data_IF_854160216942
#
_entry.id   IF_854160216942
#
_cell.length_a   1.000
_cell.length_b   1.000
_cell.length_c   1.000
_cell.angle_alpha   90.00
_cell.angle_beta   90.00
_cell.angle_gamma   90.00
#
_symmetry.space_group_name_H-M   'P 1'
#
loop_
_entity.id
_entity.type
_entity.pdbx_description
1 polymer ?
#
# COMPACT_ATOMS: atom_id res chain seq x y z
N UNK A 1 -4.74 -16.47 -30.05
CA UNK A 1 -3.78 -15.83 -29.85
C UNK A 1 -4.03 -15.04 -28.78
N UNK A 2 -2.97 -14.78 -27.68
CA UNK A 2 -3.56 -13.76 -26.77
C UNK A 2 -2.17 -12.61 -27.03
N UNK A 3 -2.83 -11.18 -26.72
CA UNK A 3 -1.93 -10.17 -26.87
C UNK A 3 -1.27 -9.65 -25.78
N UNK A 4 -0.66 -9.59 -25.58
CA UNK A 4 0.28 -8.91 -24.26
C UNK A 4 0.75 -7.43 -24.87
N UNK A 5 -0.01 -6.31 -23.85
CA UNK A 5 0.25 -5.10 -23.93
C UNK A 5 2.00 -4.44 -23.84
N UNK A 6 2.66 -3.70 -24.54
CA UNK A 6 3.77 -3.19 -24.52
C UNK A 6 3.74 -2.45 -23.30
N UNK A 7 3.69 -2.07 -22.81
CA UNK A 7 3.06 -1.14 -21.63
C UNK A 7 3.45 -1.63 -20.38
N UNK A 8 4.59 -0.99 -19.48
CA UNK A 8 5.04 -1.32 -18.18
C UNK A 8 5.63 -3.07 -17.79
N UNK A 9 6.33 -3.18 -19.33
CA UNK A 9 7.07 -4.25 -19.24
C UNK A 9 8.67 -3.87 -18.26
N UNK A 10 8.31 -4.58 -16.56
CA UNK A 10 9.36 -4.76 -15.81
C UNK A 10 8.85 -3.05 -15.02
N UNK A 11 7.94 -2.31 -15.10
CA UNK A 11 7.50 -1.37 -14.01
C UNK A 11 6.45 -1.91 -13.23
N UNK A 12 6.41 -1.48 -11.83
CA UNK A 12 6.07 -1.74 -10.38
C UNK A 12 4.19 -0.96 -10.91
N UNK A 13 4.25 -0.15 -11.79
CA UNK A 13 2.62 0.49 -12.02
C UNK A 13 2.55 0.41 -13.34
N UNK A 14 1.81 -0.56 -14.00
CA UNK A 14 1.03 -0.32 -15.33
C UNK A 14 0.24 1.29 -14.91
N UNK A 15 1.03 2.20 -16.39
CA UNK A 15 0.19 3.51 -16.62
C UNK A 15 -1.50 2.80 -17.19
N UNK A 16 -2.21 2.33 -16.39
CA UNK A 16 -3.76 2.17 -16.69
C UNK A 16 -4.55 3.08 -17.71
N UNK A 17 -3.82 4.46 -17.34
CA UNK A 17 -4.54 5.14 -18.44
C UNK A 17 -4.44 5.12 -19.77
N UNK A 18 -3.23 5.10 -19.99
CA UNK A 18 -2.17 4.69 -21.81
C UNK A 18 -3.04 3.16 -21.98
N UNK A 19 -3.04 2.09 -20.75
CA UNK A 19 -3.62 0.99 -21.33
C UNK A 19 -4.94 0.48 -21.96
N UNK A 20 -5.63 2.26 -21.39
CA UNK A 20 -7.31 2.17 -21.38
C UNK A 20 -7.89 3.55 -22.62
N UNK A 21 -6.64 3.98 -22.75
CA UNK A 21 -7.16 4.96 -23.94
C UNK A 21 -6.19 4.48 -25.16
N UNK A 22 -4.63 3.55 -25.33
CA UNK A 22 -3.94 3.28 -26.32
C UNK A 22 -4.05 2.22 -26.84
N UNK A 23 -4.38 1.29 -26.19
CA UNK A 23 -4.14 -0.65 -26.07
C UNK A 23 -5.49 -0.98 -26.62
N UNK A 24 -5.06 -2.04 -28.04
CA UNK A 24 -6.01 -3.31 -28.33
C UNK A 24 -5.82 -4.38 -28.42
N UNK A 25 -6.29 -5.39 -27.97
CA UNK A 25 -6.19 -6.58 -28.65
C UNK A 25 -5.99 -6.75 -30.35
N UNK A 26 -6.48 -5.84 -31.08
CA UNK A 26 -6.39 -5.38 -32.64
C UNK A 26 -5.18 -4.64 -32.90
N UNK A 27 -4.39 -4.49 -32.21
CA UNK A 27 -2.85 -4.01 -32.58
C UNK A 27 -1.73 -4.76 -32.33
N UNK A 28 -1.31 -5.94 -33.55
CA UNK A 28 -0.24 -6.65 -32.96
C UNK A 28 1.23 -5.70 -32.75
N UNK A 29 2.35 -5.29 -32.03
CA UNK A 29 3.60 -4.16 -32.67
C UNK A 29 3.52 -3.55 -33.90
N UNK A 30 1.98 -2.73 -33.51
CA UNK A 30 2.02 -2.01 -35.13
C UNK A 30 1.11 -2.49 -35.82
N UNK A 31 1.11 -3.79 -35.96
CA UNK A 31 0.12 -4.30 -37.27
C UNK A 31 -1.57 -4.61 -36.60
N UNK A 32 -2.63 -3.57 -37.14
CA UNK A 32 -3.87 -3.55 -37.03
C UNK A 32 -4.11 -4.36 -37.77
N UNK A 33 -5.42 -5.19 -37.07
CA UNK A 33 -6.07 -5.81 -37.24
C UNK A 33 -7.67 -5.68 -37.00
N UNK A 34 -8.81 -6.32 -38.21
CA UNK A 34 -10.12 -6.19 -37.90
C UNK A 34 -10.13 -6.52 -35.65
N UNK A 35 -11.12 -5.75 -35.60
CA UNK A 35 -11.90 -5.98 -34.24
C UNK A 35 -12.47 -7.23 -34.42
N UNK A 36 -12.52 -8.24 -33.62
CA UNK A 36 -12.60 -9.31 -33.12
C UNK A 36 -12.33 -10.42 -34.34
N UNK A 37 -11.14 -10.28 -34.67
CA UNK A 37 -11.04 -11.12 -35.41
C UNK A 37 -10.51 -12.68 -34.95
N UNK A 38 -11.26 -13.95 -35.80
CA UNK A 38 -11.33 -15.34 -35.02
C UNK A 38 -9.60 -15.94 -34.23
N UNK A 39 -9.14 -15.21 -34.61
CA UNK A 39 -7.72 -16.05 -34.09
C UNK A 39 -7.29 -14.88 -33.23
N UNK A 40 -8.02 -14.00 -32.60
CA UNK A 40 -7.54 -12.93 -31.26
C UNK A 40 -8.47 -13.34 -30.26
N UNK A 41 -8.03 -14.04 -29.08
CA UNK A 41 -8.85 -14.76 -28.38
C UNK A 41 -8.95 -13.97 -27.41
N UNK A 42 -7.98 -12.80 -26.73
CA UNK A 42 -7.92 -11.81 -26.09
C UNK A 42 -6.88 -11.26 -25.72
N UNK A 43 -6.53 -10.98 -24.74
CA UNK A 43 -5.18 -10.21 -24.22
C UNK A 43 -5.11 -10.56 -22.58
N UNK A 44 -3.23 -10.91 -22.49
CA UNK A 44 -2.94 -11.39 -21.14
C UNK A 44 -1.66 -10.49 -20.92
N UNK A 45 -1.28 -10.50 -19.39
CA UNK A 45 -0.21 -10.06 -18.83
C UNK A 45 0.43 -10.82 -17.61
N UNK A 46 1.14 -10.49 -17.57
CA UNK A 46 2.32 -11.51 -16.48
C UNK A 46 2.75 -10.80 -15.44
N UNK A 47 2.52 -10.89 -14.66
CA UNK A 47 2.90 -10.58 -12.73
C UNK A 47 4.49 -11.44 -12.85
N UNK A 48 5.58 -10.56 -12.86
CA UNK A 48 6.96 -10.97 -12.98
C UNK A 48 7.40 -10.46 -11.56
N UNK A 49 7.56 -11.06 -10.57
CA UNK A 49 8.55 -10.55 -9.24
C UNK A 49 10.21 -10.51 -8.89
N UNK A 50 11.01 -11.21 -10.50
CA UNK A 50 11.72 -11.47 -10.14
C UNK A 50 13.14 -9.96 -10.34
N UNK A 51 12.45 -9.38 -10.19
CA UNK A 51 13.24 -8.06 -10.22
C UNK A 51 12.71 -6.55 -8.79
N UNK A 52 11.15 -7.43 -8.09
CA UNK A 52 11.11 -6.55 -7.59
C UNK A 52 11.53 -7.40 -6.53
N UNK A 53 12.44 -6.63 -5.85
CA UNK A 53 13.50 -6.72 -4.38
C UNK A 53 12.53 -7.24 -3.18
N UNK A 54 12.40 -7.93 -2.53
CA UNK A 54 12.55 -8.48 -1.21
C UNK A 54 11.62 -7.20 -0.71
N UNK A 55 10.50 -7.61 0.34
CA UNK A 55 9.76 -6.76 0.59
C UNK A 55 8.36 -6.26 0.00
N UNK A 56 8.06 -7.02 -0.93
CA UNK A 56 6.53 -6.93 -1.70
C UNK A 56 5.68 -8.07 -0.77
N UNK A 57 4.13 -7.62 -0.24
CA UNK A 57 3.34 -8.58 0.55
C UNK A 57 2.89 -9.11 -0.98
N UNK A 58 1.57 -9.98 -0.86
CA UNK A 58 1.01 -10.60 -1.49
C UNK A 58 -0.34 -9.36 -1.92
N UNK A 59 -0.42 -8.61 -0.78
CA UNK A 59 -1.66 -7.48 -0.96
C UNK A 59 -0.85 -6.66 -2.02
N UNK A 60 0.18 -6.29 -1.82
CA UNK A 60 1.31 -4.95 -2.80
C UNK A 60 1.04 -5.62 -4.68
N UNK A 61 1.25 -7.19 -4.60
CA UNK A 61 0.82 -7.46 -5.74
C UNK A 61 -0.63 -7.44 -6.50
N UNK A 62 -1.51 -7.41 -5.99
CA UNK A 62 -2.82 -7.58 -5.84
C UNK A 62 -2.89 -6.20 -6.44
N UNK A 63 -2.89 -5.37 -5.41
CA UNK A 63 -3.07 -3.91 -5.36
C UNK A 63 -2.13 -2.85 -6.46
N UNK A 64 -1.39 -3.50 -7.14
CA UNK A 64 -0.92 -3.63 -8.65
C UNK A 64 -1.49 -4.13 -9.77
N UNK A 65 -1.72 -5.51 -9.61
CA UNK A 65 -2.46 -5.96 -10.74
C UNK A 65 -3.93 -5.93 -10.83
N UNK A 66 -4.89 -5.49 -9.66
CA UNK A 66 -5.94 -5.02 -9.96
C UNK A 66 -6.75 -3.92 -11.12
N UNK A 67 -5.64 -3.05 -10.89
CA UNK A 67 -6.02 -1.78 -11.49
C UNK A 67 -5.80 -2.25 -13.22
N UNK A 68 -4.87 -3.06 -13.92
CA UNK A 68 -4.51 -3.22 -14.69
C UNK A 68 -5.58 -4.61 -15.29
N UNK A 69 -5.58 -5.59 -14.64
CA UNK A 69 -6.58 -6.35 -14.57
C UNK A 69 -8.00 -5.74 -15.56
N UNK A 70 -8.38 -5.08 -14.32
CA UNK A 70 -10.04 -4.37 -14.75
C UNK A 70 -9.50 -3.28 -15.65
N UNK A 71 -8.44 -2.79 -16.40
CA UNK A 71 -8.80 -2.49 -17.63
C UNK A 71 -8.54 -2.90 -19.02
N UNK A 72 -7.49 -3.84 -18.25
CA UNK A 72 -7.75 -5.02 -19.74
C UNK A 72 -9.06 -5.46 -20.23
N UNK A 73 -9.60 -6.22 -19.16
CA UNK A 73 -11.29 -6.93 -18.74
C UNK A 73 -11.90 -6.08 -19.85
N UNK A 74 -12.18 -4.37 -19.30
CA UNK A 74 -12.75 -3.76 -20.04
C UNK A 74 -12.67 -3.61 -21.73
N UNK A 75 -11.45 -3.70 -21.99
CA UNK A 75 -10.98 -3.15 -23.35
C UNK A 75 -11.18 -4.80 -24.21
N UNK A 76 -10.62 -6.15 -23.35
CA UNK A 76 -10.81 -7.01 -24.00
C UNK A 76 -12.81 -7.46 -24.78
N UNK A 77 -13.75 -6.90 -23.73
CA UNK A 77 -14.84 -6.64 -23.52
C UNK A 77 -15.72 -5.70 -24.39
N UNK A 78 -14.95 -4.47 -24.60
CA UNK A 78 -15.54 -3.23 -25.11
C UNK A 78 -15.03 -3.24 -26.50
N UNK A 79 -13.73 -3.63 -26.64
CA UNK A 79 -13.20 -3.40 -27.77
C UNK A 79 -12.23 -2.30 -27.92
N UNK A 80 -11.58 -1.32 -29.20
CA UNK A 80 -10.48 -0.61 -28.76
C UNK A 80 -10.99 1.11 -28.28
N UNK A 81 -12.57 1.10 -28.35
CA UNK A 81 -13.34 2.17 -28.12
C UNK A 81 -14.12 2.09 -26.84
N UNK A 82 -14.07 1.75 -25.28
CA UNK A 82 -15.18 1.73 -24.90
C UNK A 82 -16.39 3.29 -24.99
N UNK A 83 -17.67 2.90 -24.30
CA UNK A 83 -18.28 3.71 -24.53
C UNK A 83 -17.86 4.80 -23.36
N UNK A 84 -17.31 4.72 -22.45
CA UNK A 84 -17.06 5.48 -21.33
C UNK A 84 -15.32 6.06 -21.28
N UNK A 85 -15.43 7.38 -20.85
CA UNK A 85 -13.49 7.94 -21.01
C UNK A 85 -12.95 7.15 -20.00
N UNK A 86 -12.11 7.47 -19.26
CA UNK A 86 -11.16 6.97 -18.41
C UNK A 86 -11.76 7.73 -16.91
N UNK A 87 -11.51 8.52 -16.89
CA UNK A 87 -12.50 8.97 -15.75
C UNK A 87 -13.79 8.16 -14.89
N UNK A 88 -14.86 8.46 -16.15
CA UNK A 88 -15.92 7.29 -15.99
C UNK A 88 -15.89 5.82 -15.41
N UNK A 89 -14.71 5.10 -16.23
CA UNK A 89 -14.31 4.36 -16.08
C UNK A 89 -13.63 4.32 -14.11
N UNK A 90 -12.91 4.76 -14.05
CA UNK A 90 -12.35 4.56 -12.62
C UNK A 90 -13.02 4.80 -11.47
N UNK A 91 -14.61 6.08 -11.81
CA UNK A 91 -15.53 6.09 -10.93
C UNK A 91 -16.89 5.04 -11.21
N UNK A 92 -16.52 3.84 -12.10
CA UNK A 92 -17.49 3.07 -11.98
C UNK A 92 -16.71 1.77 -11.24
N UNK A 93 -15.19 1.72 -11.40
CA UNK A 93 -14.42 1.09 -10.42
C UNK A 93 -14.77 0.80 -9.10
N UNK A 94 -15.09 2.02 -8.60
CA UNK A 94 -15.04 2.44 -7.12
C UNK A 94 -16.19 1.78 -6.68
N UNK A 95 -17.37 1.73 -7.12
CA UNK A 95 -18.53 1.29 -7.25
C UNK A 95 -18.38 -0.85 -7.44
N UNK A 96 -17.61 -1.36 -7.84
CA UNK A 96 -17.38 -2.74 -7.68
C UNK A 96 -16.99 -2.91 -6.51
N UNK A 97 -17.56 -4.00 -5.61
CA UNK A 97 -16.59 -4.97 -4.59
C UNK A 97 -15.71 -5.99 -5.32
N UNK A 98 -14.74 -5.90 -4.54
CA UNK A 98 -13.62 -6.75 -4.73
C UNK A 98 -14.26 -8.22 -4.61
N UNK A 99 -13.50 -8.92 -5.22
CA UNK A 99 -14.00 -10.82 -5.02
C UNK A 99 -13.63 -10.94 -3.94
N UNK A 100 -14.72 -11.97 -3.48
CA UNK A 100 -14.64 -12.51 -2.08
C UNK A 100 -13.52 -13.31 -1.53
N UNK A 101 -12.97 -13.29 -0.88
CA UNK A 101 -11.67 -13.74 0.04
C UNK A 101 -10.35 -13.11 -0.63
N UNK A 102 -10.68 -11.70 -1.29
CA UNK A 102 -9.72 -10.67 -1.79
C UNK A 102 -10.10 -9.83 -0.64
N UNK A 103 -10.96 -10.40 0.69
CA UNK A 103 -10.72 -9.40 1.45
C UNK A 103 -9.38 -8.80 2.12
N UNK A 104 -8.89 -7.59 1.59
CA UNK A 104 -7.39 -6.97 2.11
C UNK A 104 -7.70 -6.64 3.76
N UNK A 105 -7.58 -7.70 4.72
CA UNK A 105 -7.60 -7.41 6.09
C UNK A 105 -6.92 -6.05 6.29
N UNK A 106 -7.76 -5.10 6.56
CA UNK A 106 -7.25 -3.26 6.54
C UNK A 106 -7.22 -2.04 5.69
N UNK A 107 -8.86 -3.02 4.79
CA UNK A 107 -9.34 -2.27 3.60
C UNK A 107 -11.10 -1.62 4.37
N UNK A 108 -11.00 -0.98 4.94
CA UNK A 108 -12.12 -0.08 5.26
C UNK A 108 -12.31 1.36 4.49
N UNK A 109 -14.11 1.41 4.59
CA UNK A 109 -14.75 2.70 4.16
C UNK A 109 -13.87 4.06 5.09
N UNK A 110 -13.77 4.82 4.19
CA UNK A 110 -13.16 6.67 4.78
C UNK A 110 -14.22 6.57 5.90
N UNK A 111 -13.34 6.99 6.88
CA UNK A 111 -13.95 7.36 8.49
C UNK A 111 -13.04 6.77 9.17
N UNK A 112 -13.62 6.97 10.77
CA UNK A 112 -13.02 6.19 11.64
C UNK A 112 -13.20 4.63 12.15
N UNK A 113 -12.16 3.57 11.71
CA UNK A 113 -12.18 2.64 11.86
C UNK A 113 -12.25 1.92 13.16
N UNK A 114 -11.18 2.42 14.01
CA UNK A 114 -10.86 2.42 15.60
C UNK A 114 -10.44 3.65 16.56
N UNK A 115 -11.32 3.86 17.77
CA UNK A 115 -11.01 5.10 18.64
C UNK A 115 -10.93 4.56 19.99
N UNK A 116 -9.77 4.37 20.87
CA UNK A 116 -9.47 3.83 22.26
C UNK A 116 -9.26 5.26 22.72
N UNK A 117 -9.69 5.13 24.14
CA UNK A 117 -9.10 6.02 24.90
C UNK A 117 -7.77 5.89 25.70
N UNK A 118 -7.82 4.79 25.71
CA UNK A 118 -6.31 4.20 26.55
C UNK A 118 -5.75 3.08 25.78
N UNK A 119 -4.61 2.66 25.21
CA UNK A 119 -4.23 1.37 25.32
C UNK A 119 -3.36 0.80 25.77
N UNK A 120 -3.69 -0.46 26.82
CA UNK A 120 -2.83 -1.46 27.24
C UNK A 120 -1.92 -1.53 27.08
N UNK A 121 -0.81 -1.92 27.59
CA UNK A 121 0.23 -2.94 27.10
C UNK A 121 -0.58 -4.76 27.09
N UNK A 122 -0.18 -5.42 25.88
CA UNK A 122 -0.54 -6.58 25.54
C UNK A 122 -2.00 -6.83 25.42
N UNK A 123 -3.38 -5.75 25.04
CA UNK A 123 -4.08 -5.12 24.60
C UNK A 123 -4.28 -5.78 23.15
N UNK A 124 -5.49 -6.41 23.10
CA UNK A 124 -6.06 -7.23 21.51
C UNK A 124 -6.70 -6.11 21.06
N UNK A 125 -6.93 -5.56 19.81
CA UNK A 125 -7.78 -5.03 19.15
C UNK A 125 -8.56 -6.19 18.06
N UNK A 126 -9.75 -5.72 17.48
CA UNK A 126 -10.85 -6.43 16.90
C UNK A 126 -10.28 -6.23 15.54
N UNK A 127 -9.35 -5.53 14.97
CA UNK A 127 -9.46 -4.56 13.75
C UNK A 127 -7.55 -5.15 13.82
N UNK A 128 -7.46 -6.15 12.70
CA UNK A 128 -5.67 -6.45 12.61
C UNK A 128 -4.97 -5.40 12.43
N UNK A 129 -5.08 -4.43 11.20
CA UNK A 129 -4.21 -3.62 10.43
C UNK A 129 -5.33 -2.50 9.93
N UNK A 130 -5.12 -1.64 9.56
CA UNK A 130 -5.22 -0.16 8.36
C UNK A 130 -4.15 -0.07 7.33
N UNK A 131 -5.11 -0.48 6.46
CA UNK A 131 -3.99 -0.12 5.00
C UNK A 131 -4.71 1.23 4.48
N UNK A 132 -3.41 1.33 3.00
CA UNK A 132 -4.05 2.75 2.67
C UNK A 132 -5.26 2.93 1.73
N UNK A 133 -5.47 4.38 2.11
CA UNK A 133 -5.28 5.26 2.56
C UNK A 133 -5.77 6.07 4.21
N UNK A 134 -4.60 5.88 4.80
CA UNK A 134 -4.93 5.90 6.25
C UNK A 134 -3.85 7.26 7.11
N UNK A 135 -4.73 7.30 8.53
CA UNK A 135 -4.21 8.43 9.47
C UNK A 135 -4.44 7.49 10.88
N UNK A 136 -3.45 6.82 11.74
CA UNK A 136 -3.23 6.94 12.94
C UNK A 136 -2.65 7.54 13.92
N UNK A 137 -3.42 7.90 14.44
CA UNK A 137 -2.81 9.16 15.53
C UNK A 137 -2.90 8.62 17.11
N UNK A 138 -2.22 9.24 18.21
CA UNK A 138 -2.25 8.24 19.29
C UNK A 138 -1.39 9.79 20.00
N UNK A 139 -1.69 9.86 21.30
CA UNK A 139 -1.12 10.93 22.44
C UNK A 139 0.27 10.23 23.26
N UNK A 140 1.26 10.20 23.36
CA UNK A 140 2.31 9.68 23.84
C UNK A 140 2.89 10.29 24.84
N UNK A 141 2.59 9.68 25.73
CA UNK A 141 4.05 9.99 27.24
C UNK A 141 5.12 9.31 27.84
N UNK A 142 6.24 9.71 26.62
CA UNK A 142 7.61 8.68 26.93
C UNK A 142 8.12 8.17 27.94
N UNK A 143 8.29 7.16 27.59
CA UNK A 143 8.99 6.54 28.64
C UNK A 143 10.42 5.69 28.29
N UNK A 144 11.23 5.56 29.21
CA UNK A 144 12.56 5.04 28.85
C UNK A 144 12.00 3.31 28.19
N UNK A 145 12.06 3.41 26.84
CA UNK A 145 11.79 1.90 26.26
C UNK A 145 13.20 1.12 25.72
N UNK A 146 13.32 0.40 25.39
CA UNK A 146 14.49 -0.87 24.75
C UNK A 146 14.53 -0.41 23.41
N UNK A 147 15.47 -1.15 22.83
CA UNK A 147 15.48 -1.40 21.88
C UNK A 147 14.37 -2.23 21.45
N UNK A 148 14.33 -2.20 20.25
CA UNK A 148 12.78 -3.47 19.45
C UNK A 148 11.59 -3.21 20.54
N UNK A 149 11.36 -2.32 21.17
CA UNK A 149 9.91 -2.16 21.90
C UNK A 149 9.01 -1.52 20.70
N UNK A 150 7.92 -2.94 20.62
CA UNK A 150 7.02 -2.66 20.02
C UNK A 150 5.57 -1.74 20.25
N UNK A 151 5.01 -1.11 19.38
CA UNK A 151 3.63 -0.80 20.13
C UNK A 151 2.90 -1.31 19.23
N UNK A 152 2.15 -1.81 18.36
CA UNK A 152 1.61 -2.54 17.47
C UNK A 152 2.11 -3.98 16.81
N UNK A 153 1.95 -4.91 16.44
CA UNK A 153 1.97 -5.55 15.62
C UNK A 153 0.67 -6.82 15.11
N UNK A 154 1.05 -7.46 13.97
CA UNK A 154 -0.01 -8.34 13.06
C UNK A 154 1.38 -8.95 11.92
N UNK A 155 0.75 -10.15 12.28
CA UNK A 155 1.76 -11.14 11.45
C UNK A 155 3.35 -11.02 11.42
N UNK A 156 4.01 -10.40 10.84
CA UNK A 156 5.25 -9.95 10.58
C UNK A 156 5.39 -8.32 11.16
N UNK A 157 4.96 -7.66 10.83
CA UNK A 157 4.74 -6.30 11.09
C UNK A 157 4.16 -6.11 12.14
N UNK A 158 5.52 -4.93 12.32
CA UNK A 158 5.71 -4.33 13.40
C UNK A 158 5.66 -2.79 13.69
N UNK A 159 4.68 -2.04 14.65
CA UNK A 159 5.01 -0.64 14.53
C UNK A 159 6.32 -0.63 15.77
N UNK A 160 7.37 0.30 15.65
CA UNK A 160 8.27 -0.14 17.09
C UNK A 160 7.65 1.41 17.83
N UNK A 161 7.94 1.81 19.08
CA UNK A 161 8.36 2.98 19.64
C UNK A 161 10.05 2.97 19.45
N UNK A 162 10.64 1.83 19.60
CA UNK A 162 12.28 1.99 19.75
C UNK A 162 12.23 0.86 18.89
N UNK A 163 13.15 1.26 17.85
CA UNK A 163 13.74 0.21 16.59
C UNK A 163 14.57 -0.78 16.97
N UNK A 164 15.13 -1.71 16.82
CA UNK A 164 15.58 -2.75 17.16
C UNK A 164 17.43 -2.21 17.04
N UNK A 165 17.50 -1.69 15.64
CA UNK A 165 18.72 -1.36 15.13
C UNK A 165 18.78 0.55 15.89
N UNK A 166 18.10 1.42 15.51
CA UNK A 166 18.73 2.78 15.91
C UNK A 166 18.25 3.17 17.24
N UNK A 167 17.12 2.67 17.58
CA UNK A 167 16.41 3.11 18.94
C UNK A 167 15.26 4.36 18.76
N UNK A 168 14.71 4.52 17.47
CA UNK A 168 14.06 5.75 16.78
C UNK A 168 12.88 4.61 16.56
N UNK A 169 11.98 5.81 16.69
CA UNK A 169 10.65 5.35 15.30
C UNK A 169 10.35 4.96 14.67
N UNK A 170 9.88 3.48 14.22
CA UNK A 170 10.41 2.86 13.25
C UNK A 170 9.48 1.52 12.98
N UNK A 171 9.29 0.94 11.75
CA UNK A 171 8.29 -0.56 11.38
C UNK A 171 9.50 -1.70 10.71
N UNK A 172 9.06 -2.62 10.99
CA UNK A 172 9.37 -3.54 10.11
C UNK A 172 8.28 -4.38 8.99
N UNK A 173 8.07 -5.01 8.02
CA UNK A 173 7.64 -5.64 7.23
C UNK A 173 7.97 -6.35 6.42
N UNK A 174 7.70 -7.94 6.05
CA UNK A 174 8.20 -8.63 5.23
C UNK A 174 9.68 -8.94 5.41
N UNK A 175 10.28 -8.61 7.02
CA UNK A 175 11.86 -8.82 7.21
C UNK A 175 12.25 -8.14 7.06
N UNK A 176 11.89 -6.46 7.09
CA UNK A 176 12.54 -5.26 6.33
C UNK A 176 12.89 -4.53 7.65
N UNK A 177 13.20 -3.63 8.36
CA UNK A 177 13.24 -2.75 8.65
C UNK A 177 13.36 -1.23 7.70
N UNK A 178 12.35 -0.69 8.75
CA UNK A 178 11.98 0.66 7.89
C UNK A 178 12.34 1.84 9.26
N UNK A 179 13.09 2.91 9.49
CA UNK A 179 13.75 3.71 10.82
C UNK A 179 12.99 5.13 10.19
N UNK A 180 12.50 6.12 11.03
CA UNK A 180 12.12 7.22 10.64
C UNK A 180 13.42 8.19 11.37
N UNK A 181 13.36 9.28 10.89
CA UNK A 181 14.30 10.46 11.56
C UNK A 181 13.91 10.70 13.04
N UNK A 182 13.32 10.06 13.97
CA UNK A 182 12.47 10.63 15.03
C UNK A 182 13.06 9.98 16.28
N UNK A 183 13.26 10.23 17.07
CA UNK A 183 13.67 9.64 18.55
C UNK A 183 13.08 9.91 19.35
N UNK A 184 12.01 9.60 20.87
CA UNK A 184 11.35 9.37 21.47
C UNK A 184 12.10 9.30 22.83
N UNK A 185 12.15 10.96 23.60
CA UNK A 185 13.22 10.49 24.82
C UNK A 185 12.37 10.68 25.98
N UNK A 186 12.30 9.82 26.79
CA UNK A 186 11.64 9.98 28.12
C UNK A 186 11.45 11.42 28.90
N UNK A 187 10.19 11.59 29.08
CA UNK A 187 9.17 12.12 29.70
C UNK A 187 8.60 13.33 28.70
N UNK A 188 8.84 12.76 27.34
CA UNK A 188 8.39 13.84 26.13
C UNK A 188 6.46 13.40 26.34
N UNK A 189 5.89 14.82 26.27
CA UNK A 189 4.25 14.91 25.69
C UNK A 189 4.36 14.97 24.50
N UNK A 190 3.67 14.04 23.03
CA UNK A 190 3.59 14.47 21.79
C UNK A 190 2.38 13.63 21.59
N UNK A 191 1.84 14.30 20.70
CA UNK A 191 0.93 13.70 19.61
C UNK A 191 1.62 13.03 18.50
N UNK A 192 1.25 11.84 18.03
CA UNK A 192 1.95 11.25 16.76
C UNK A 192 0.53 10.68 15.88
N UNK A 193 0.94 10.91 15.02
CA UNK A 193 0.22 10.32 13.90
C UNK A 193 1.46 9.60 12.71
N UNK A 194 1.05 8.49 12.34
CA UNK A 194 1.17 7.54 11.09
C UNK A 194 0.67 7.81 10.00
N UNK A 195 0.80 8.63 8.97
CA UNK A 195 0.24 8.86 7.48
C UNK A 195 0.39 7.75 6.53
N UNK A 196 -0.50 6.49 5.85
CA UNK A 196 0.31 5.88 5.17
C UNK A 196 -0.55 6.01 3.52
N UNK A 197 0.03 6.13 2.29
CA UNK A 197 -0.15 5.63 1.10
C UNK A 197 0.90 4.68 0.64
N UNK A 198 0.56 4.86 -0.90
CA UNK A 198 0.73 3.20 -1.29
C UNK A 198 2.17 4.00 -1.82
N UNK A 199 2.20 5.38 -1.74
CA UNK A 199 4.28 6.09 -2.23
C UNK A 199 4.75 6.12 -0.71
N UNK A 200 4.07 6.56 0.28
CA UNK A 200 4.56 7.02 1.12
C UNK A 200 4.47 6.29 3.15
N UNK A 201 4.91 6.41 3.77
CA UNK A 201 4.55 6.44 4.72
C UNK A 201 5.39 7.37 5.99
N UNK A 202 4.61 8.40 6.40
CA UNK A 202 4.85 9.83 6.97
C UNK A 202 4.44 9.58 8.40
N UNK A 203 5.59 10.64 9.44
CA UNK A 203 5.75 10.47 10.68
C UNK A 203 5.53 12.24 10.55
N UNK A 204 3.88 12.30 11.72
CA UNK A 204 3.83 13.67 12.39
C UNK A 204 4.10 13.69 13.67
N UNK A 205 5.06 15.06 14.37
CA UNK A 205 5.02 14.62 15.94
C UNK A 205 4.18 16.39 15.92
N UNK A 206 3.22 16.63 16.88
CA UNK A 206 2.65 17.90 17.24
C UNK A 206 1.91 17.90 16.15
N UNK A 207 1.05 17.52 15.00
CA UNK A 207 0.93 18.32 13.30
C UNK A 207 1.88 18.10 12.73
N UNK A 208 3.49 18.44 12.87
CA UNK A 208 4.51 18.78 12.04
C UNK A 208 5.37 17.16 11.38
N UNK A 209 4.86 17.62 10.32
CA UNK A 209 5.79 16.58 9.33
C UNK A 209 7.52 16.63 10.03
N UNK A 210 7.86 15.45 10.53
CA UNK A 210 9.22 15.07 10.66
C UNK A 210 10.15 14.11 10.05
N UNK A 211 9.58 13.30 9.79
CA UNK A 211 10.16 11.82 8.60
C UNK A 211 9.05 11.78 7.40
N UNK A 212 9.84 11.40 6.11
CA UNK A 212 8.62 10.04 5.48
C UNK A 212 9.57 9.87 4.87
N UNK A 213 9.01 8.12 5.08
CA UNK A 213 10.04 6.96 3.98
C UNK A 213 9.13 6.54 2.87
N UNK A 214 9.30 7.16 1.63
CA UNK A 214 9.38 6.77 0.62
C UNK A 214 9.00 5.62 0.16
N UNK A 215 8.41 4.82 -1.35
CA UNK A 215 8.83 3.87 -1.88
C UNK A 215 10.40 3.98 -1.78
N UNK A 216 11.17 2.95 -2.25
CA UNK A 216 12.35 2.53 -2.67
C UNK A 216 12.00 2.32 -3.64
N UNK A 217 13.39 2.91 -4.53
CA UNK A 217 13.63 2.91 -5.94
C UNK A 217 14.91 2.69 -6.09
N UNK A 218 15.03 1.79 -7.39
CA UNK A 218 15.80 0.86 -7.80
C UNK A 218 16.18 1.54 -9.52
N UNK A 219 17.57 1.72 -9.34
CA UNK A 219 17.60 1.78 -11.10
C UNK A 219 18.73 0.49 -11.91
N UNK A 220 18.21 0.29 -12.58
CA UNK A 220 18.48 -1.23 -13.46
C UNK A 220 18.99 -1.05 -14.88
N UNK A 221 19.13 0.54 -14.95
CA UNK A 221 20.03 0.66 -16.05
C UNK A 221 19.69 1.57 -17.10
N UNK A 222 19.59 0.62 -18.26
CA UNK A 222 18.94 0.49 -19.41
C UNK A 222 17.40 0.47 -19.37
N UNK A 223 16.73 -0.36 -18.36
CA UNK A 223 15.40 -0.61 -18.01
C UNK A 223 15.40 -0.09 -17.60
N UNK A 224 15.91 1.43 -17.04
CA UNK A 224 15.43 2.36 -16.12
C UNK A 224 14.70 2.53 -14.56
N UNK A 225 13.90 3.26 -13.99
CA UNK A 225 14.33 2.92 -12.76
C UNK A 225 12.63 2.35 -12.17
N UNK A 226 12.88 1.38 -11.13
CA UNK A 226 11.77 0.63 -10.83
C UNK A 226 11.39 1.10 -9.20
N UNK A 227 10.40 0.72 -8.84
CA UNK A 227 9.80 1.47 -7.64
C UNK A 227 9.37 0.02 -6.87
N UNK A 228 9.34 -0.26 -5.36
CA UNK A 228 8.99 -0.94 -4.71
C UNK A 228 8.06 -0.68 -3.00
N UNK A 229 7.39 -1.30 -2.69
CA UNK A 229 6.62 -0.30 -1.66
C UNK A 229 6.91 -1.07 -1.16
N UNK A 230 7.47 0.10 0.10
CA UNK A 230 8.26 -0.74 1.58
C UNK A 230 7.19 0.36 2.12
N UNK A 231 5.97 0.69 2.07
CA UNK A 231 5.22 1.56 3.01
C UNK A 231 4.49 0.90 3.65
N UNK A 232 3.58 1.49 4.93
CA UNK A 232 3.18 0.85 6.16
C UNK A 232 1.95 0.09 5.95
N UNK A 233 1.29 -1.13 6.23
CA UNK A 233 0.45 -1.10 6.31
C UNK A 233 -0.29 -1.30 7.76
N UNK A 234 -0.51 -0.35 8.33
CA UNK A 234 -0.73 0.02 10.22
C UNK A 234 -0.91 -0.96 10.65
N UNK A 235 -0.18 -2.08 11.84
CA UNK A 235 -0.41 -3.06 12.61
C UNK A 235 -1.61 -2.65 13.35
N UNK A 236 -2.48 -3.50 13.99
CA UNK A 236 -3.06 -2.48 15.29
C UNK A 236 -3.41 -4.12 15.62
N UNK A 237 -3.53 -5.01 15.30
CA UNK A 237 -4.19 -6.14 16.49
C UNK A 237 -3.20 -6.11 17.89
N UNK A 238 -2.44 -6.56 17.68
CA UNK A 238 -1.64 -6.89 19.48
C UNK A 238 -0.74 -6.08 19.74
N UNK A 239 -1.35 -4.94 20.52
CA UNK A 239 -0.19 -3.72 21.15
C UNK A 239 0.73 -4.69 21.69
N UNK A 240 2.14 -4.11 22.09
CA UNK A 240 3.41 -4.64 22.46
C UNK A 240 3.12 -4.43 23.94
N UNK A 241 4.89 -4.90 24.92
CA UNK A 241 4.91 -5.02 25.77
C UNK A 241 5.50 -3.36 25.59
N UNK A 242 5.07 -2.65 26.26
CA UNK A 242 5.92 -1.15 26.25
C UNK A 242 5.59 -0.29 27.72
N UNK A 243 6.39 0.82 27.80
CA UNK A 243 6.24 1.29 29.14
C UNK A 243 5.72 2.93 28.89
N UNK A 244 5.31 3.08 27.86
CA UNK A 244 4.89 4.52 27.51
C UNK A 244 3.38 4.38 27.82
N UNK A 245 2.76 5.75 28.32
CA UNK A 245 1.51 5.73 28.02
C UNK A 245 1.02 6.14 26.75
N UNK A 246 0.01 5.38 26.26
CA UNK A 246 -0.36 5.80 25.21
C UNK A 246 -2.44 5.80 25.22
N UNK A 247 -2.55 7.10 24.69
CA UNK A 247 -4.25 7.67 24.91
C UNK A 247 -4.12 8.42 23.66
N UNK A 248 -5.90 8.53 23.07
CA UNK A 248 -6.31 8.82 22.66
C UNK A 248 -6.23 8.49 21.01
N UNK A 249 -5.81 7.12 20.84
CA UNK A 249 -5.92 6.27 19.65
C UNK A 249 -6.91 6.29 18.91
N UNK A 250 -6.58 6.80 17.33
CA UNK A 250 -7.83 6.90 16.57
C UNK A 250 -6.91 6.48 15.24
N UNK A 251 -7.76 5.38 14.96
CA UNK A 251 -7.64 4.95 13.43
C UNK A 251 -8.30 5.47 12.39
N UNK A 252 -7.84 6.43 11.31
CA UNK A 252 -9.11 6.68 10.35
C UNK A 252 -8.64 6.36 8.73
N UNK A 253 -9.33 5.47 8.15
CA UNK A 253 -9.24 5.10 6.29
C UNK A 253 -9.97 6.70 6.23
N UNK A 254 -9.29 6.76 4.91
CA UNK A 254 -8.72 8.20 4.37
C UNK A 254 -9.32 7.82 2.43
N UNK A 255 -9.85 8.94 2.02
CA UNK A 255 -10.50 8.44 0.63
C UNK A 255 -8.87 8.68 -0.07
#
# INVERSE_FOLDING_TARGET
VYIVPKAGYYYDYLNTKKLYDEWTPANINGMKFPERHKQIEGGAFAVWNDIVGNGISDKDVHYRVLPALQTMATKMWTGAKPSFNYEEFLGKLQTLSEAPGLNYAGYYPAGVVLEEATVAPGAVQNIPQIGWNYRVSFDIEAQQEEKGTVLFSFGDTHFYLSDPVAGKIGFSRDGYLYTFDYQLFPGEKVRMAVVGDKEKTSLYINNRLVSDLPVRKMNFGKRGDMYYISTLVFPLQQAGAFKSKITNLKAESLE
#
